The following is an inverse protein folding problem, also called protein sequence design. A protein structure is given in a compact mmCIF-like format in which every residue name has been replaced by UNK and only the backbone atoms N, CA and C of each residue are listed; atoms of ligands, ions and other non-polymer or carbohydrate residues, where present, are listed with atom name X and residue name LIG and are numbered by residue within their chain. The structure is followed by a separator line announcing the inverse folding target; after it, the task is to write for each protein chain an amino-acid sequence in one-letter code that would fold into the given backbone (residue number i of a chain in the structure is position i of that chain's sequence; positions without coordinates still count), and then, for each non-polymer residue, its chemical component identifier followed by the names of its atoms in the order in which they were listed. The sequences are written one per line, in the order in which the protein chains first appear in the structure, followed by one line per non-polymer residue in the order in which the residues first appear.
data_IF_986578073938
#
_entry.id   IF_986578073938
#
_cell.length_a   1.000
_cell.length_b   1.000
_cell.length_c   1.000
_cell.angle_alpha   90.00
_cell.angle_beta   90.00
_cell.angle_gamma   90.00
#
_symmetry.space_group_name_H-M   'P 1'
#
loop_
_entity.id
_entity.type
_entity.pdbx_description
1 polymer ?
#
# COMPACT_ATOMS: atom_id res chain seq x y z
N UNK A 1 32.59 -20.45 -19.72
CA UNK A 1 31.84 -20.16 -18.56
C UNK A 1 31.79 -18.51 -18.59
N UNK A 2 32.86 -17.63 -18.49
CA UNK A 2 33.42 -16.32 -18.26
C UNK A 2 32.53 -15.91 -19.58
N UNK A 3 32.69 -15.99 -20.60
CA UNK A 3 32.46 -15.39 -21.53
C UNK A 3 30.87 -15.15 -22.02
N UNK A 4 30.05 -16.60 -21.48
CA UNK A 4 29.03 -16.72 -21.43
C UNK A 4 27.77 -16.05 -20.20
N UNK A 5 28.78 -15.98 -18.98
CA UNK A 5 28.35 -15.43 -18.28
C UNK A 5 28.17 -13.50 -18.40
N UNK A 6 29.43 -13.09 -19.16
CA UNK A 6 29.69 -11.79 -19.40
C UNK A 6 28.16 -11.78 -20.53
N UNK A 7 28.64 -12.46 -21.24
CA UNK A 7 27.20 -12.30 -22.46
C UNK A 7 26.19 -12.31 -21.52
N UNK A 8 25.36 -13.00 -20.94
CA UNK A 8 24.05 -13.01 -20.21
C UNK A 8 23.93 -11.38 -19.43
N UNK A 9 25.03 -10.78 -18.70
CA UNK A 9 25.10 -10.05 -18.00
C UNK A 9 24.79 -8.84 -18.86
N UNK A 10 25.58 -8.53 -20.05
CA UNK A 10 25.45 -7.28 -21.33
C UNK A 10 24.20 -7.37 -21.72
N UNK A 11 23.59 -8.69 -22.03
CA UNK A 11 22.42 -9.25 -22.90
C UNK A 11 21.69 -8.41 -22.12
N UNK A 12 21.21 -8.51 -21.13
CA UNK A 12 19.67 -8.06 -20.04
C UNK A 12 20.29 -6.68 -19.55
N UNK A 13 21.93 -6.15 -19.45
CA UNK A 13 22.30 -4.59 -18.38
C UNK A 13 21.81 -3.44 -19.27
N UNK A 14 22.03 -3.29 -20.48
CA UNK A 14 21.42 -2.42 -21.42
C UNK A 14 20.50 -1.59 -21.76
N UNK A 15 19.07 -1.75 -21.53
CA UNK A 15 17.85 -1.35 -21.61
C UNK A 15 16.52 -1.50 -21.05
N UNK A 16 16.63 -2.36 -20.14
CA UNK A 16 15.43 -2.89 -18.75
C UNK A 16 15.51 -2.50 -17.87
N UNK A 17 15.16 -0.74 -17.07
CA UNK A 17 15.25 -1.16 -16.21
C UNK A 17 14.44 -2.57 -15.38
N UNK A 18 14.96 -3.02 -14.97
CA UNK A 18 14.57 -4.48 -14.39
C UNK A 18 12.91 -4.33 -13.63
N UNK A 19 12.26 -5.10 -14.05
CA UNK A 19 10.71 -4.78 -13.56
C UNK A 19 11.01 -5.36 -12.04
N UNK A 20 11.92 -6.11 -11.50
CA UNK A 20 12.35 -5.95 -10.22
C UNK A 20 12.72 -4.63 -9.37
N UNK A 21 13.55 -3.92 -10.31
CA UNK A 21 14.23 -2.81 -9.33
C UNK A 21 12.94 -1.73 -9.75
N UNK A 22 11.91 -1.52 -10.60
CA UNK A 22 10.86 -0.79 -10.60
C UNK A 22 10.33 -1.14 -9.22
N UNK A 23 9.81 -2.18 -9.59
CA UNK A 23 8.82 -2.96 -7.59
C UNK A 23 9.62 -2.56 -6.45
N UNK A 24 11.02 -3.09 -6.46
CA UNK A 24 12.35 -2.84 -5.76
C UNK A 24 12.24 -1.04 -4.73
N UNK A 25 12.49 -0.09 -5.76
CA UNK A 25 12.66 1.06 -5.43
C UNK A 25 10.99 1.83 -4.61
N UNK A 26 10.39 0.90 -5.54
CA UNK A 26 8.44 1.19 -4.57
C UNK A 26 8.09 0.71 -3.73
N UNK A 27 8.81 -0.20 -3.24
CA UNK A 27 8.68 -0.97 -2.26
C UNK A 27 9.66 -0.45 -0.90
N UNK A 28 11.19 -0.81 -1.27
CA UNK A 28 11.68 -0.53 0.25
C UNK A 28 11.63 0.54 0.69
N UNK A 29 11.78 1.58 0.14
CA UNK A 29 12.06 3.00 0.75
C UNK A 29 10.52 3.20 1.66
N UNK A 30 9.58 2.93 1.05
CA UNK A 30 8.46 2.74 1.77
C UNK A 30 8.12 2.17 3.29
N UNK A 31 8.74 0.75 3.18
CA UNK A 31 8.69 -0.36 4.09
C UNK A 31 9.84 0.17 5.09
N UNK A 32 10.93 0.78 4.64
CA UNK A 32 11.77 1.00 5.48
C UNK A 32 11.12 2.75 6.53
N UNK A 33 10.70 3.28 5.22
CA UNK A 33 9.44 4.13 6.48
C UNK A 33 8.53 3.98 7.40
N UNK A 34 8.18 3.04 7.06
CA UNK A 34 7.33 2.11 7.88
C UNK A 34 7.52 1.58 9.07
N UNK A 35 8.30 0.79 9.03
CA UNK A 35 9.05 0.15 9.97
C UNK A 35 10.47 -0.95 9.71
N UNK A 36 11.52 -0.43 10.09
CA UNK A 36 12.93 -1.15 9.66
C UNK A 36 13.06 -2.73 9.91
N UNK A 37 12.18 -2.94 10.95
CA UNK A 37 12.80 -4.31 11.04
C UNK A 37 11.53 -5.30 10.13
N UNK A 38 10.56 -4.90 9.56
CA UNK A 38 9.68 -5.39 8.62
C UNK A 38 10.37 -5.66 7.23
N UNK A 39 11.40 -4.30 6.75
CA UNK A 39 12.32 -3.97 5.39
C UNK A 39 13.06 -5.02 6.05
N UNK A 40 14.10 -5.22 6.96
CA UNK A 40 15.28 -6.17 7.66
C UNK A 40 14.42 -7.67 7.06
N UNK A 41 13.05 -7.92 7.53
CA UNK A 41 12.40 -9.29 7.11
C UNK A 41 12.35 -9.90 6.10
N UNK A 42 12.47 -8.53 4.88
CA UNK A 42 11.82 -8.77 3.74
C UNK A 42 13.38 -9.26 2.96
N UNK A 43 14.23 -8.68 3.66
CA UNK A 43 16.07 -9.19 2.78
C UNK A 43 16.30 -10.02 3.18
N UNK A 44 15.73 -10.31 4.52
CA UNK A 44 16.42 -11.84 5.09
C UNK A 44 15.57 -12.85 4.48
N UNK A 45 14.27 -13.18 4.31
CA UNK A 45 13.64 -13.95 3.03
C UNK A 45 14.30 -14.17 2.11
N UNK A 46 14.20 -12.60 1.13
CA UNK A 46 15.49 -12.77 -0.36
C UNK A 46 16.76 -13.92 0.28
N UNK A 47 17.73 -13.25 1.06
CA UNK A 47 19.06 -14.39 1.64
C UNK A 47 18.63 -15.47 1.58
N UNK A 48 17.53 -15.92 2.23
CA UNK A 48 17.28 -17.32 2.60
C UNK A 48 17.10 -18.38 1.83
N UNK A 49 16.28 -17.67 0.54
CA UNK A 49 16.10 -18.59 -0.59
C UNK A 49 17.38 -18.86 -1.60
N UNK A 50 18.18 -17.86 -1.19
CA UNK A 50 19.51 -17.64 -2.13
C UNK A 50 20.41 -18.50 -1.67
N UNK A 51 19.94 -19.17 -0.52
CA UNK A 51 21.06 -20.49 0.12
C UNK A 51 20.86 -21.44 -0.57
N UNK A 52 21.44 -22.93 -0.95
CA UNK A 52 21.14 -23.67 -0.90
C UNK A 52 21.39 -24.95 0.13
N UNK A 53 20.93 -24.37 1.58
CA UNK A 53 20.66 -24.91 2.32
C UNK A 53 18.99 -24.98 2.72
N UNK A 54 17.87 -26.26 2.56
CA UNK A 54 17.09 -26.67 2.85
C UNK A 54 16.26 -25.92 3.77
N UNK A 55 16.87 -26.19 5.31
CA UNK A 55 16.61 -25.47 6.34
C UNK A 55 16.30 -23.80 6.38
N UNK A 56 17.26 -23.18 5.77
CA UNK A 56 17.27 -21.57 5.10
C UNK A 56 15.56 -21.66 4.40
N UNK A 57 15.29 -22.51 3.50
CA UNK A 57 14.20 -22.19 2.95
C UNK A 57 12.84 -22.18 3.62
N UNK A 58 13.06 -23.05 4.78
CA UNK A 58 11.92 -23.60 5.54
C UNK A 58 11.97 -22.10 6.41
N UNK A 59 13.14 -21.58 7.09
CA UNK A 59 12.72 -20.21 7.77
C UNK A 59 12.37 -19.33 6.78
N UNK A 60 12.59 -18.99 5.20
CA UNK A 60 12.08 -17.47 4.61
C UNK A 60 10.81 -17.84 4.36
N UNK A 61 9.77 -18.98 4.48
CA UNK A 61 8.33 -19.02 4.36
C UNK A 61 7.92 -19.25 6.01
N UNK A 62 8.39 -19.00 7.28
CA UNK A 62 8.43 -18.71 8.16
C UNK A 62 8.50 -16.94 8.66
N UNK A 63 9.70 -16.72 8.04
CA UNK A 63 9.82 -15.07 7.25
C UNK A 63 9.00 -14.23 7.26
N UNK A 64 8.19 -14.74 6.00
CA UNK A 64 7.34 -14.15 4.79
C UNK A 64 5.84 -13.98 5.58
N UNK A 65 5.48 -15.00 6.75
CA UNK A 65 4.38 -15.19 7.17
C UNK A 65 4.82 -13.72 8.41
N UNK A 66 5.83 -13.84 9.51
CA UNK A 66 6.16 -12.85 10.28
C UNK A 66 6.23 -11.80 9.66
N UNK A 67 6.61 -11.25 8.25
CA UNK A 67 6.46 -10.20 7.65
C UNK A 67 4.81 -9.78 7.84
N UNK A 68 4.16 -10.40 7.03
CA UNK A 68 2.62 -10.32 6.61
C UNK A 68 2.17 -9.63 8.86
N UNK A 69 2.31 -10.53 9.12
CA UNK A 69 1.84 -10.26 10.28
C UNK A 69 1.97 -8.92 11.18
N UNK A 70 3.35 -8.78 11.26
CA UNK A 70 4.10 -7.31 11.40
C UNK A 70 3.32 -6.15 10.74
N UNK A 71 3.05 -6.25 9.22
CA UNK A 71 2.35 -5.40 8.44
C UNK A 71 1.19 -5.35 8.46
N UNK A 72 0.38 -6.25 9.33
CA UNK A 72 -0.65 -6.30 9.30
C UNK A 72 -0.99 -5.52 10.91
N UNK A 73 0.13 -5.74 12.00
CA UNK A 73 -0.28 -4.63 12.57
C UNK A 73 -0.05 -3.12 13.15
N UNK A 74 0.83 -3.22 12.04
CA UNK A 74 1.26 -1.37 11.82
C UNK A 74 -0.34 -0.75 10.86
N UNK A 75 -0.99 -1.67 9.76
CA UNK A 75 -1.82 -0.95 9.06
C UNK A 75 -3.13 -1.25 9.54
N UNK A 76 -3.18 -2.48 10.27
CA UNK A 76 -4.62 -2.19 10.85
C UNK A 76 -4.21 -3.52 11.89
N UNK A 77 -4.34 -2.93 13.41
CA UNK A 77 -4.14 -3.36 14.52
C UNK A 77 -4.96 -4.31 15.02
N UNK A 78 -4.67 -5.34 16.03
CA UNK A 78 -5.63 -6.53 15.83
C UNK A 78 -6.37 -5.77 17.42
N UNK A 79 -7.85 -6.10 17.06
CA UNK A 79 -8.83 -6.17 17.17
C UNK A 79 -9.92 -6.64 17.89
N UNK A 80 -10.74 -6.93 19.27
CA UNK A 80 -12.14 -7.96 19.57
C UNK A 80 -13.20 -7.49 18.67
N UNK A 81 -13.35 -6.40 18.24
CA UNK A 81 -14.46 -6.32 17.29
C UNK A 81 -13.88 -6.67 15.77
N UNK A 82 -14.94 -7.16 14.95
CA UNK A 82 -15.70 -7.77 14.11
C UNK A 82 -15.74 -6.46 12.66
N UNK A 83 -14.55 -6.88 11.85
CA UNK A 83 -14.48 -5.90 10.68
C UNK A 83 -15.71 -6.61 9.40
N UNK A 84 -16.58 -6.24 8.67
CA UNK A 84 -17.09 -6.92 8.22
C UNK A 84 -18.32 -8.15 8.37
N UNK A 85 -18.02 -8.65 9.80
CA UNK A 85 -18.57 -9.71 10.14
C UNK A 85 -17.42 -11.21 10.28
N UNK A 86 -15.91 -10.62 10.29
CA UNK A 86 -14.90 -11.39 9.93
C UNK A 86 -14.38 -11.10 11.25
N UNK A 87 -13.43 -12.28 12.03
CA UNK A 87 -12.55 -11.85 13.46
C UNK A 87 -11.18 -11.15 12.87
N UNK A 88 -10.84 -10.08 13.14
CA UNK A 88 -9.47 -9.50 13.01
C UNK A 88 -8.70 -9.38 14.52
N UNK A 89 -8.21 -10.07 14.76
CA UNK A 89 -7.47 -10.24 16.31
C UNK A 89 -5.84 -11.05 15.86
N UNK A 90 -4.65 -11.24 16.73
CA UNK A 90 -4.00 -10.92 16.56
C UNK A 90 -3.64 -12.32 15.23
N UNK A 91 -4.14 -13.41 15.76
CA UNK A 91 -3.92 -14.59 14.54
C UNK A 91 -4.60 -14.24 12.94
N UNK A 92 -5.39 -13.47 13.20
CA UNK A 92 -6.29 -13.56 11.58
C UNK A 92 -5.24 -12.25 11.10
N UNK A 93 -4.25 -12.53 10.58
CA UNK A 93 -3.45 -11.14 10.15
C UNK A 93 -4.02 -11.05 8.67
N UNK A 94 -4.68 -11.86 7.68
CA UNK A 94 -4.85 -12.17 6.56
C UNK A 94 -6.40 -11.37 6.33
N UNK A 95 -7.45 -11.58 7.55
CA UNK A 95 -8.15 -10.36 7.68
C UNK A 95 -7.78 -8.76 8.11
N UNK A 96 -7.04 -8.85 8.83
CA UNK A 96 -6.76 -7.15 9.18
C UNK A 96 -5.92 -6.42 7.60
N UNK A 97 -4.99 -7.54 7.19
CA UNK A 97 -4.72 -7.01 5.83
C UNK A 97 -5.69 -6.76 4.57
N UNK A 98 -6.74 -7.61 4.60
CA UNK A 98 -7.56 -7.29 3.86
C UNK A 98 -8.46 -5.86 4.33
N UNK A 99 -8.68 -6.06 5.79
CA UNK A 99 -9.72 -4.71 6.38
C UNK A 99 -8.67 -3.64 5.99
N UNK A 100 -7.81 -3.07 6.28
CA UNK A 100 -6.78 -2.64 5.85
C UNK A 100 -7.13 -1.86 4.05
N UNK A 101 -7.04 -3.02 3.03
CA UNK A 101 -7.61 -2.54 2.00
C UNK A 101 -8.80 -2.06 1.63
N UNK A 102 -9.94 -2.74 2.35
CA UNK A 102 -11.08 -2.43 1.86
C UNK A 102 -11.08 -1.17 2.25
N UNK A 103 -10.32 -0.56 3.61
CA UNK A 103 -10.78 0.75 3.93
C UNK A 103 -9.81 1.64 2.86
N UNK A 104 -8.99 1.42 2.37
CA UNK A 104 -8.02 2.41 2.04
C UNK A 104 -8.42 2.30 0.22
N UNK A 105 -8.74 1.39 0.06
CA UNK A 105 -9.47 1.32 -2.17
C UNK A 105 -10.76 1.60 -2.30
N UNK A 106 -11.31 2.77 -2.85
CA UNK A 106 -12.12 3.82 -3.06
C UNK A 106 -12.81 2.60 -4.08
N UNK A 107 -11.97 2.21 -5.50
CA UNK A 107 -13.00 1.03 -6.30
C UNK A 107 -12.90 -0.17 -6.39
N UNK A 108 -14.63 -1.03 -6.02
CA UNK A 108 -14.76 -2.16 -5.57
C UNK A 108 -14.14 -3.12 -6.58
N UNK A 109 -14.00 -2.72 -7.77
CA UNK A 109 -13.14 -3.49 -8.58
C UNK A 109 -11.81 -3.81 -7.94
N UNK A 110 -11.04 -2.43 -7.73
CA UNK A 110 -9.37 -3.10 -7.13
C UNK A 110 -10.22 -3.58 -5.56
N UNK A 111 -10.70 -3.53 -4.66
CA UNK A 111 -11.32 -4.27 -3.49
C UNK A 111 -11.34 -5.54 -4.05
N UNK A 112 -11.91 -5.93 -5.27
CA UNK A 112 -12.40 -7.09 -5.04
C UNK A 112 -10.52 -8.24 -5.61
N UNK A 113 -9.67 -7.59 -6.48
CA UNK A 113 -8.78 -7.89 -7.03
C UNK A 113 -7.57 -8.13 -5.66
N UNK A 114 -7.42 -6.62 -5.17
CA UNK A 114 -6.38 -7.16 -3.75
C UNK A 114 -7.21 -7.96 -3.23
N UNK A 115 -8.53 -8.09 -2.49
CA UNK A 115 -8.72 -9.03 -1.52
C UNK A 115 -8.84 -10.81 -2.19
N UNK A 116 -8.77 -10.90 -3.54
CA UNK A 116 -8.37 -12.12 -4.22
C UNK A 116 -6.99 -12.58 -3.78
N UNK A 117 -5.73 -11.21 -4.31
CA UNK A 117 -5.00 -11.98 -3.69
C UNK A 117 -4.08 -12.00 -2.25
N UNK A 118 -4.99 -11.28 -1.45
CA UNK A 118 -4.50 -11.45 -0.33
C UNK A 118 -5.27 -12.67 0.15
N UNK A 119 -6.43 -13.26 -0.04
CA UNK A 119 -6.90 -14.64 0.62
C UNK A 119 -5.72 -16.01 -0.09
N UNK A 120 -5.33 -15.02 -1.51
CA UNK A 120 -4.86 -16.48 -2.27
C UNK A 120 -3.47 -16.20 -1.41
N UNK A 121 -2.36 -15.54 -1.06
CA UNK A 121 -1.17 -15.71 -0.07
C UNK A 121 -1.42 -15.77 1.17
N UNK A 122 -2.41 -15.73 1.91
CA UNK A 122 -2.40 -16.60 3.15
C UNK A 122 -2.74 -17.83 2.62
N UNK A 123 -4.00 -18.39 1.78
CA UNK A 123 -4.28 -19.91 1.56
C UNK A 123 -2.98 -20.53 1.75
N UNK A 124 -1.83 -19.89 0.47
CA UNK A 124 -0.87 -20.47 -0.19
C UNK A 124 0.14 -20.60 1.30
N UNK A 125 0.42 -19.77 2.08
CA UNK A 125 1.57 -19.54 2.91
C UNK A 125 0.84 -20.36 4.19
N UNK A 126 0.28 -20.87 4.45
CA UNK A 126 -0.66 -21.68 5.55
C UNK A 126 -0.86 -23.24 5.01
N UNK A 127 -1.04 -23.42 3.77
CA UNK A 127 -0.89 -24.63 3.32
C UNK A 127 1.04 -25.06 2.74
N UNK A 128 2.17 -24.03 2.36
CA UNK A 128 3.05 -24.91 2.25
C UNK A 128 3.98 -24.53 3.57
N UNK A 129 3.33 -23.56 4.44
CA UNK A 129 4.21 -23.59 5.75
C UNK A 129 3.79 -25.18 6.75
N UNK A 130 2.44 -25.42 6.86
CA UNK A 130 1.80 -27.04 6.76
C UNK A 130 2.53 -28.38 6.40
N UNK A 131 2.88 -27.95 5.09
CA UNK A 131 4.06 -29.29 4.20
C UNK A 131 4.86 -29.21 4.52
N UNK A 132 5.82 -28.05 5.12
CA UNK A 132 7.58 -27.95 5.81
C UNK A 132 7.04 -28.61 7.37
N UNK A 133 6.00 -28.26 7.97
CA UNK A 133 6.15 -28.42 9.51
C UNK A 133 6.06 -29.58 9.91
N UNK A 134 5.22 -30.53 8.72
CA UNK A 134 4.96 -31.91 9.75
C UNK A 134 5.72 -32.77 8.86
N UNK A 135 7.09 -32.76 9.13
CA UNK A 135 7.93 -33.67 8.98
C UNK A 135 8.05 -34.93 8.37
N UNK A 136 7.04 -34.88 7.13
CA UNK A 136 6.53 -36.43 6.63
C UNK A 136 7.27 -35.53 5.17
N UNK A 137 8.82 -36.09 5.12
CA UNK A 137 9.18 -36.33 3.44
C UNK A 137 9.13 -34.94 2.39
N UNK A 138 8.14 -34.20 2.68
CA UNK A 138 7.65 -33.35 1.51
C UNK A 138 9.06 -32.51 1.49
N UNK A 139 10.04 -32.64 0.86
CA UNK A 139 11.19 -31.83 1.04
C UNK A 139 10.74 -30.55 -0.12
N UNK A 140 10.47 -29.31 0.72
CA UNK A 140 10.92 -28.07 -0.04
C UNK A 140 11.19 -27.55 -1.21
N UNK A 141 10.67 -27.84 -2.32
CA UNK A 141 11.49 -27.12 -3.17
C UNK A 141 11.85 -26.08 -3.41
N UNK A 142 13.23 -25.50 -3.87
CA UNK A 142 13.35 -24.59 -3.62
C UNK A 142 12.92 -23.21 -4.59
N UNK A 143 12.07 -23.78 -5.75
CA UNK A 143 11.76 -23.09 -6.33
C UNK A 143 10.21 -22.58 -5.87
N UNK A 144 9.37 -23.38 -4.96
CA UNK A 144 8.76 -23.40 -4.35
C UNK A 144 8.35 -22.48 -2.83
N UNK A 145 9.39 -22.34 -2.36
CA UNK A 145 10.51 -21.00 -1.12
C UNK A 145 10.20 -19.86 -2.14
N UNK A 146 10.93 -20.00 -3.30
CA UNK A 146 11.23 -18.63 -4.22
C UNK A 146 9.97 -18.22 -4.45
N UNK A 147 8.78 -19.42 -4.86
CA UNK A 147 7.65 -18.35 -5.38
C UNK A 147 6.81 -17.63 -4.11
N UNK A 148 6.89 -18.22 -2.76
CA UNK A 148 6.43 -17.69 -1.61
C UNK A 148 6.60 -16.20 -1.29
N UNK A 149 8.47 -16.23 -1.61
CA UNK A 149 8.94 -14.85 -1.18
C UNK A 149 8.30 -13.87 -2.34
N UNK A 150 8.56 -14.27 -3.24
CA UNK A 150 7.69 -13.35 -4.61
C UNK A 150 6.38 -13.05 -4.75
N UNK A 151 5.45 -13.77 -4.53
CA UNK A 151 4.22 -13.50 -4.04
C UNK A 151 3.78 -13.19 -2.27
N UNK A 152 4.89 -13.10 -1.58
CA UNK A 152 4.75 -12.18 -0.38
C UNK A 152 5.35 -10.49 -1.08
N UNK A 153 6.47 -10.90 -1.33
CA UNK A 153 6.29 -9.31 -1.51
C UNK A 153 5.78 -8.60 -2.91
N UNK A 154 4.93 -8.97 -4.07
CA UNK A 154 4.02 -8.71 -4.61
C UNK A 154 2.58 -8.50 -3.94
N UNK A 155 2.39 -8.54 -2.72
CA UNK A 155 1.34 -8.23 -1.53
C UNK A 155 2.34 -7.26 -0.74
N UNK A 156 2.90 -7.03 -0.68
CA UNK A 156 3.63 -6.20 0.05
C UNK A 156 3.79 -4.74 -0.96
N UNK A 157 3.99 -4.72 -2.19
CA UNK A 157 3.94 -3.65 -3.15
C UNK A 157 2.25 -3.35 -3.14
N UNK A 158 1.49 -3.72 -3.38
CA UNK A 158 0.23 -4.03 -3.28
C UNK A 158 -0.23 -2.96 -1.98
N UNK A 159 0.04 -3.43 -0.65
CA UNK A 159 -0.47 -2.88 0.36
C UNK A 159 0.28 -1.87 0.69
N UNK A 160 1.39 -1.50 0.00
CA UNK A 160 2.36 0.15 0.20
C UNK A 160 1.66 1.09 -0.57
N UNK A 161 1.35 0.38 -1.95
CA UNK A 161 0.72 1.48 -2.27
C UNK A 161 -0.18 2.03 -2.57
N UNK A 162 -1.43 1.30 -1.56
CA UNK A 162 -2.75 1.92 -1.04
C UNK A 162 -2.35 2.53 0.51
N UNK A 163 -0.90 1.99 1.20
CA UNK A 163 -0.83 2.54 2.29
C UNK A 163 -0.58 4.22 1.76
N UNK A 164 0.12 4.28 0.96
CA UNK A 164 0.24 5.83 0.20
C UNK A 164 -0.99 6.63 -0.08
N UNK A 165 -2.24 6.10 -0.62
CA UNK A 165 -3.26 6.90 -0.81
C UNK A 165 -3.90 6.93 0.77
N UNK A 166 -3.52 6.28 1.68
CA UNK A 166 -3.85 6.68 2.97
C UNK A 166 -3.28 7.37 4.11
N UNK A 167 -2.20 8.19 3.37
CA UNK A 167 -2.06 9.48 4.23
C UNK A 167 -2.75 10.53 3.31
N UNK A 168 -3.77 10.33 2.83
CA UNK A 168 -4.67 10.80 2.26
C UNK A 168 -6.28 10.14 2.67
N UNK A 169 -6.58 9.99 3.81
CA UNK A 169 -7.43 10.46 4.58
C UNK A 169 -8.22 11.51 3.26
N UNK A 170 -9.18 10.87 1.90
CA UNK A 170 -9.82 11.94 1.40
C UNK A 170 -11.31 12.65 2.80
N UNK A 171 -10.80 13.33 3.88
CA UNK A 171 -11.17 14.54 4.29
C UNK A 171 -11.21 15.14 3.26
N UNK A 172 -12.39 15.45 2.61
CA UNK A 172 -11.98 16.33 1.54
C UNK A 172 -11.37 17.36 2.26
N UNK A 173 -10.10 18.13 1.80
CA UNK A 173 -9.24 19.00 2.05
C UNK A 173 -10.28 20.19 3.03
N UNK A 174 -9.41 20.96 3.90
CA UNK A 174 -10.62 21.98 4.50
C UNK A 174 -10.28 23.74 3.69
N UNK A 175 -11.29 23.73 3.39
CA UNK A 175 -11.13 24.65 2.79
C UNK A 175 -10.96 26.24 3.90
N UNK A 176 -11.00 26.07 5.04
CA UNK A 176 -10.49 27.10 5.91
C UNK A 176 -8.46 27.02 5.94
N UNK A 177 -8.41 26.09 5.28
CA UNK A 177 -6.75 25.79 5.40
C UNK A 177 -6.18 25.44 3.92
N UNK A 178 -6.84 25.58 3.23
CA UNK A 178 -6.21 25.35 1.66
C UNK A 178 -5.66 26.48 1.12
N UNK A 179 -4.35 26.44 0.52
CA UNK A 179 -3.34 27.48 -0.27
C UNK A 179 -3.96 27.89 -1.28
N UNK A 180 -3.64 28.87 -1.93
CA UNK A 180 -3.52 29.43 -3.42
C UNK A 180 -3.97 28.33 -4.62
N UNK A 181 -2.48 27.72 -4.29
CA UNK A 181 -2.22 26.91 -5.38
C UNK A 181 -3.36 25.54 -4.94
N UNK A 182 -3.79 24.98 -4.33
CA UNK A 182 -4.39 23.75 -3.94
C UNK A 182 -5.76 24.46 -4.39
N UNK A 183 -5.88 26.04 -4.23
CA UNK A 183 -7.89 26.28 -4.30
C UNK A 183 -7.51 26.23 -6.22
N UNK A 184 -6.54 26.83 -6.54
CA UNK A 184 -6.56 26.93 -8.38
C UNK A 184 -6.56 25.45 -8.84
N UNK A 185 -5.77 24.83 -7.91
CA UNK A 185 -5.55 23.33 -8.86
C UNK A 185 -7.30 21.91 -8.73
N UNK A 186 -7.62 22.60 -7.55
CA UNK A 186 -8.74 21.91 -6.72
C UNK A 186 -10.14 22.05 -7.75
N UNK A 187 -10.06 23.37 -7.75
CA UNK A 187 -11.23 24.29 -8.14
C UNK A 187 -11.36 24.49 -9.66
N UNK A 188 -10.23 24.52 -10.45
CA UNK A 188 -9.87 24.69 -11.78
C UNK A 188 -10.19 26.00 -11.99
N UNK A 189 -9.71 26.97 -10.76
CA UNK A 189 -9.81 28.57 -10.85
C UNK A 189 -8.99 29.41 -10.97
N UNK A 190 -9.08 30.30 -11.83
CA UNK A 190 -8.10 31.20 -11.95
C UNK A 190 -7.38 31.90 -10.61
N UNK A 191 -6.10 32.59 -10.11
CA UNK A 191 -5.82 32.78 -8.91
C UNK A 191 -6.51 34.31 -8.57
N UNK A 192 -7.41 34.95 -9.25
CA UNK A 192 -7.60 35.94 -8.72
C UNK A 192 -9.02 35.42 -7.74
N UNK A 193 -9.56 34.36 -8.47
CA UNK A 193 -10.87 33.89 -7.64
C UNK A 193 -10.19 33.36 -6.52
N UNK A 194 -9.02 32.77 -6.24
CA UNK A 194 -8.17 31.83 -5.43
C UNK A 194 -8.12 32.89 -4.41
N UNK A 195 -7.63 34.03 -4.73
CA UNK A 195 -7.34 34.94 -3.57
C UNK A 195 -8.62 35.68 -3.32
N UNK A 196 -9.31 36.03 -4.11
CA UNK A 196 -11.07 36.09 -3.05
C UNK A 196 -11.40 35.36 -2.00
N UNK A 197 -11.29 33.98 -1.83
CA UNK A 197 -11.66 32.75 -1.41
C UNK A 197 -10.87 33.17 0.39
N UNK A 198 -9.72 33.38 -0.21
CA UNK A 198 -8.63 33.47 1.33
C UNK A 198 -9.28 34.49 1.64
N UNK A 199 -9.17 36.31 1.46
CA UNK A 199 -9.59 37.25 1.47
C UNK A 199 -11.19 37.16 2.20
N UNK A 200 -11.83 35.87 1.78
CA UNK A 200 -12.95 35.69 2.51
C UNK A 200 -12.95 35.26 3.83
N UNK A 201 -12.45 34.03 3.75
CA UNK A 201 -11.78 33.19 4.87
C UNK A 201 -11.28 34.36 6.19
N UNK A 202 -10.22 35.41 5.92
CA UNK A 202 -9.59 35.99 6.48
C UNK A 202 -11.05 36.98 7.65
N UNK A 203 -11.75 37.76 6.67
CA UNK A 203 -12.52 38.16 7.05
C UNK A 203 -13.69 37.54 7.95
N UNK A 204 -14.24 36.75 7.58
CA UNK A 204 -15.51 35.82 8.29
C UNK A 204 -14.84 35.04 9.38
N UNK A 205 -13.82 34.27 9.34
CA UNK A 205 -13.21 33.83 10.10
C UNK A 205 -12.90 32.41 9.35
N UNK A 206 -14.31 31.96 9.27
CA UNK A 206 -14.84 30.38 8.59
C UNK A 206 -15.92 30.45 7.73
N UNK A 207 -15.46 29.95 6.71
CA UNK A 207 -16.23 29.82 5.26
C UNK A 207 -17.55 29.17 5.33
N UNK A 208 -18.50 29.39 4.95
CA UNK A 208 -19.61 28.71 4.63
C UNK A 208 -20.34 28.68 3.25
N UNK A 209 -21.56 27.83 3.52
CA UNK A 209 -21.86 28.16 1.70
C UNK A 209 -22.75 29.48 1.22
N UNK A 210 -23.13 30.07 2.50
CA UNK A 210 -23.64 31.38 1.78
C UNK A 210 -22.59 32.64 1.67
N UNK A 211 -21.47 32.50 2.74
CA UNK A 211 -20.50 33.38 2.26
C UNK A 211 -19.79 32.98 1.20
N UNK A 212 -19.75 31.94 0.51
CA UNK A 212 -19.06 31.63 -0.92
C UNK A 212 -19.86 31.82 -2.02
N UNK A 213 -20.90 31.69 -1.68
CA UNK A 213 -21.90 31.93 -3.05
C UNK A 213 -21.97 34.13 -3.21
N UNK A 214 -21.10 34.60 -2.21
CA UNK A 214 -21.79 35.78 -2.35
C UNK A 214 -19.90 36.25 -2.86
N UNK A 215 -19.25 35.49 -3.39
CA UNK A 215 -17.47 35.49 -3.80
C UNK A 215 -17.79 35.97 -5.42
N UNK A 216 -17.12 36.69 -5.47
CA UNK A 216 -17.36 37.52 -7.26
C UNK A 216 -17.05 36.87 -8.08
N UNK A 217 -17.13 36.04 -8.78
CA UNK A 217 -16.70 35.14 -9.36
C UNK A 217 -16.66 33.63 -9.33
N UNK A 218 -17.52 33.09 -7.75
CA UNK A 218 -17.57 31.60 -7.66
C UNK A 218 -19.27 31.87 -8.37
N UNK A 219 -19.68 30.49 -9.36
CA UNK A 219 -20.62 29.99 -9.99
C UNK A 219 -21.25 29.07 -9.62
N UNK A 220 -22.75 28.40 -9.88
CA UNK A 220 -22.90 27.41 -9.04
C UNK A 220 -22.08 25.91 -9.77
N UNK A 221 -20.92 26.05 -10.60
CA UNK A 221 -20.49 24.83 -11.04
C UNK A 221 -19.27 25.01 -10.03
N UNK A 222 -18.49 25.85 -9.84
CA UNK A 222 -17.20 25.83 -8.96
C UNK A 222 -18.02 25.89 -7.51
N UNK A 223 -18.83 26.19 -7.04
CA UNK A 223 -19.94 26.00 -5.72
C UNK A 223 -19.82 24.33 -5.67
N UNK A 224 -20.65 23.72 -6.59
CA UNK A 224 -20.36 22.45 -6.45
C UNK A 224 -19.56 21.45 -6.63
N UNK A 225 -18.49 22.14 -6.93
CA UNK A 225 -16.76 21.39 -7.06
C UNK A 225 -16.54 21.36 -5.84
N UNK A 226 -16.71 22.89 -4.68
CA UNK A 226 -16.12 23.28 -3.52
C UNK A 226 -17.43 22.19 -2.72
N UNK A 227 -18.04 21.70 -2.84
CA UNK A 227 -18.65 21.08 -2.30
C UNK A 227 -18.65 19.77 -2.03
N UNK A 228 -17.78 19.11 -3.48
CA UNK A 228 -17.60 17.98 -4.16
C UNK A 228 -15.86 17.30 -3.57
N UNK A 229 -15.50 18.91 -3.59
CA UNK A 229 -13.64 18.40 -3.22
C UNK A 229 -13.23 18.95 -1.90
N UNK A 230 -14.17 19.90 -0.88
CA UNK A 230 -13.90 20.40 0.34
C UNK A 230 -14.47 20.20 0.95
N UNK A 231 -14.05 20.17 2.76
CA UNK A 231 -14.83 20.22 3.73
C UNK A 231 -14.56 21.78 4.24
N UNK A 232 -15.89 21.90 4.99
CA UNK A 232 -16.38 23.52 5.24
C UNK A 232 -16.30 23.67 6.59
#
# INVERSE_FOLDING_TARGET
ELASQIFNQLKFSGTVSNCFDILKNAVDDKLLDLNPVIAEQLMLAFKAISSDKEEEWSQALTTCRRLLEGLADELYPASKEKFNGRAVGQGQYVNRLWAFMDGAIQSESNKDLAKAHIDFLGSWLDKVNKLTNKGVHAELDRIEAVKSVFHTYLVVADLLEYMSNTKTSVSKPDINKATLDELEALLNINRTIAKEIVKARVREGKLDLDILKSIKGIGAKTLSNIQEVFVL
#
